data_IF_373557982254
#
_entry.id   IF_373557982254
#
_cell.length_a   1.000
_cell.length_b   1.000
_cell.length_c   1.000
_cell.angle_alpha   90.00
_cell.angle_beta   90.00
_cell.angle_gamma   90.00
#
_symmetry.space_group_name_H-M   'P 1'
#
loop_
_entity.id
_entity.type
_entity.pdbx_description
1 polymer ?
#
# COMPACT_ATOMS: atom_id res chain seq x y z
N UNK A 1 -2.38 -12.54 6.84
CA UNK A 1 -3.76 -12.26 7.63
C UNK A 1 -4.42 -11.18 7.30
N UNK A 2 -3.64 -10.01 7.77
CA UNK A 2 -3.62 -8.41 7.49
C UNK A 2 -4.22 -8.38 5.92
N UNK A 3 -3.81 -8.82 5.19
CA UNK A 3 -4.35 -8.74 3.70
C UNK A 3 -5.66 -8.94 3.23
N UNK A 4 -6.30 -10.28 4.14
CA UNK A 4 -7.32 -10.70 3.70
C UNK A 4 -8.39 -10.06 4.97
N UNK A 5 -7.96 -9.63 5.58
CA UNK A 5 -8.90 -8.97 6.64
C UNK A 5 -9.32 -7.23 5.98
N UNK A 6 -8.27 -6.91 5.03
CA UNK A 6 -8.12 -5.31 4.61
C UNK A 6 -9.28 -6.00 3.05
N UNK A 7 -9.29 -6.86 2.62
CA UNK A 7 -9.69 -7.34 1.34
C UNK A 7 -11.12 -7.71 2.25
N UNK A 8 -11.73 -8.48 2.93
CA UNK A 8 -12.86 -8.28 3.44
C UNK A 8 -13.48 -6.97 3.78
N UNK A 9 -13.00 -6.09 4.29
CA UNK A 9 -13.26 -4.56 4.91
C UNK A 9 -13.75 -3.84 3.61
N UNK A 10 -12.95 -3.79 2.20
CA UNK A 10 -13.15 -3.08 1.42
C UNK A 10 -14.44 -3.61 0.55
N UNK A 11 -14.78 -4.98 0.57
CA UNK A 11 -15.91 -5.67 -0.11
C UNK A 11 -16.52 -5.81 0.53
N UNK A 12 -16.88 -5.80 1.94
CA UNK A 12 -17.90 -5.22 2.31
C UNK A 12 -18.52 -3.92 2.00
N UNK A 13 -17.16 -2.76 2.28
CA UNK A 13 -17.66 -1.42 2.08
C UNK A 13 -18.31 -1.15 0.71
N UNK A 14 -17.96 -2.13 -0.68
CA UNK A 14 -18.46 -1.82 -1.88
C UNK A 14 -19.85 -2.74 -1.78
N UNK A 15 -20.21 -3.85 -0.87
CA UNK A 15 -21.71 -4.22 -1.10
C UNK A 15 -22.43 -3.53 -0.44
N UNK A 16 -22.20 -2.48 0.14
CA UNK A 16 -22.78 -2.36 1.35
C UNK A 16 -24.32 -1.22 0.54
N UNK A 17 -25.31 -0.87 0.09
CA UNK A 17 -26.37 0.22 -0.25
C UNK A 17 -25.80 1.59 -0.05
N UNK A 18 -25.88 2.16 -1.09
CA UNK A 18 -25.03 3.59 -1.68
C UNK A 18 -25.96 4.58 -0.92
N UNK A 19 -27.21 4.31 -0.33
CA UNK A 19 -28.51 5.32 0.53
C UNK A 19 -27.45 5.54 1.54
N UNK A 20 -26.69 4.84 2.43
CA UNK A 20 -26.45 4.61 3.66
C UNK A 20 -24.62 4.49 3.47
N UNK A 21 -23.98 5.90 3.09
CA UNK A 21 -22.95 5.66 2.84
C UNK A 21 -21.84 6.12 4.04
N UNK A 22 -22.34 5.42 5.43
CA UNK A 22 -21.92 6.03 6.34
C UNK A 22 -20.71 4.85 6.71
N UNK A 23 -21.79 3.57 7.14
CA UNK A 23 -20.88 2.26 7.36
C UNK A 23 -19.89 2.11 6.14
N UNK A 24 -20.25 1.95 4.70
CA UNK A 24 -19.46 1.76 3.92
C UNK A 24 -17.94 2.88 3.96
N UNK A 25 -18.17 4.23 4.66
CA UNK A 25 -16.91 5.01 4.72
C UNK A 25 -15.85 4.39 6.02
N UNK A 26 -17.20 3.69 7.04
CA UNK A 26 -16.46 3.41 7.95
C UNK A 26 -15.18 2.33 8.21
N UNK A 27 -16.09 0.81 7.54
CA UNK A 27 -15.52 -0.08 6.69
C UNK A 27 -14.31 0.42 5.91
N UNK A 28 -14.19 1.52 4.97
CA UNK A 28 -12.92 1.45 3.78
C UNK A 28 -11.88 2.65 4.80
N UNK A 29 -12.13 3.22 5.65
CA UNK A 29 -11.06 4.00 6.91
C UNK A 29 -10.75 2.61 8.11
N UNK A 30 -11.37 2.05 7.98
CA UNK A 30 -10.80 0.48 9.12
C UNK A 30 -9.87 -0.22 8.67
N UNK A 31 -10.25 -0.35 7.09
CA UNK A 31 -9.04 -1.29 6.33
C UNK A 31 -8.11 -0.46 5.59
N UNK A 32 -8.23 0.98 5.63
CA UNK A 32 -6.99 1.98 5.67
C UNK A 32 -6.06 1.87 6.52
N UNK A 33 -6.64 2.28 7.92
CA UNK A 33 -5.99 1.96 9.32
C UNK A 33 -5.01 0.68 9.63
N UNK A 34 -5.71 -0.45 9.07
CA UNK A 34 -5.32 -2.09 8.67
C UNK A 34 -4.12 -1.80 7.66
N UNK A 35 -4.29 -0.97 6.86
CA UNK A 35 -3.11 -0.89 5.69
C UNK A 35 -1.92 -0.42 6.71
N UNK A 36 -2.18 0.86 6.65
CA UNK A 36 -0.87 1.38 7.57
C UNK A 36 -0.23 0.65 8.35
N UNK A 37 -0.75 -0.13 9.75
CA UNK A 37 -0.08 -0.85 10.43
C UNK A 37 0.22 -1.89 9.84
N UNK A 38 -0.03 -2.78 9.18
CA UNK A 38 0.42 -3.65 8.43
C UNK A 38 1.84 -3.37 7.10
N UNK A 39 1.84 -2.07 6.93
CA UNK A 39 3.24 -1.38 6.12
C UNK A 39 4.31 -0.95 6.96
N UNK A 40 3.88 -0.93 8.64
CA UNK A 40 4.96 -0.05 9.43
C UNK A 40 6.35 -0.05 9.55
N UNK A 41 6.67 -1.01 9.07
CA UNK A 41 8.65 -1.39 8.61
C UNK A 41 8.56 -2.35 7.49
N UNK A 42 9.93 -2.29 6.72
CA UNK A 42 10.42 -2.66 6.03
C UNK A 42 11.70 -2.99 5.49
N UNK A 43 12.38 -3.94 6.27
CA UNK A 43 13.96 -4.08 6.12
C UNK A 43 14.58 -2.94 7.08
N UNK A 44 13.77 -3.15 8.41
CA UNK A 44 14.15 -2.41 9.83
C UNK A 44 13.76 -0.52 9.18
N UNK A 45 13.49 -0.30 8.02
CA UNK A 45 13.28 0.99 7.62
C UNK A 45 11.46 1.63 7.76
N UNK A 46 11.60 2.65 8.71
CA UNK A 46 9.89 3.05 8.49
C UNK A 46 9.35 3.38 7.54
N UNK A 47 8.44 2.17 7.00
CA UNK A 47 8.03 2.67 5.39
C UNK A 47 6.57 3.79 5.72
N UNK A 48 6.11 4.61 6.73
CA UNK A 48 5.59 5.42 6.97
C UNK A 48 4.72 5.76 5.25
N UNK A 49 3.89 5.08 5.11
CA UNK A 49 2.54 5.69 3.84
C UNK A 49 2.03 7.18 4.57
N UNK A 50 2.21 7.04 5.64
CA UNK A 50 2.44 8.78 6.29
C UNK A 50 3.34 9.57 6.50
N UNK A 51 4.60 9.42 6.42
CA UNK A 51 5.81 10.00 6.36
C UNK A 51 7.07 9.80 4.99
N UNK A 52 5.54 10.31 3.95
CA UNK A 52 6.31 10.21 2.65
C UNK A 52 7.23 11.36 2.13
N UNK A 53 7.05 12.59 2.96
CA UNK A 53 8.32 13.45 2.98
C UNK A 53 9.66 13.15 2.95
N UNK A 54 10.06 12.20 4.43
CA UNK A 54 11.35 12.02 4.60
C UNK A 54 11.71 10.55 3.73
N UNK A 55 10.97 10.35 2.63
CA UNK A 55 11.32 8.99 1.23
C UNK A 55 11.44 10.44 0.41
N UNK A 56 10.67 11.37 0.00
CA UNK A 56 10.91 12.58 -1.30
C UNK A 56 12.26 13.05 -0.98
N UNK A 57 12.55 13.51 0.12
CA UNK A 57 13.80 14.11 1.05
C UNK A 57 15.19 13.34 0.66
N UNK A 58 14.90 12.20 1.06
CA UNK A 58 16.09 11.19 0.91
C UNK A 58 16.61 10.96 -1.00
N UNK A 59 14.72 10.95 -1.74
CA UNK A 59 15.10 10.59 -3.18
C UNK A 59 16.20 11.89 -3.95
N UNK A 60 15.33 13.11 -2.99
CA UNK A 60 15.94 14.58 -3.92
C UNK A 60 17.53 14.84 -3.59
N UNK A 61 17.90 14.36 -2.29
CA UNK A 61 19.82 14.30 -2.07
C UNK A 61 20.27 13.10 -2.75
N UNK A 62 19.24 12.43 -2.61
CA UNK A 62 20.44 10.59 -3.88
C UNK A 62 20.72 11.28 -5.15
N UNK A 63 18.98 11.70 -5.77
CA UNK A 63 19.16 12.33 -7.19
C UNK A 63 20.35 13.50 -7.17
N UNK A 64 20.31 14.51 -6.33
CA UNK A 64 21.15 15.91 -6.13
C UNK A 64 23.20 14.92 -6.35
N UNK A 65 23.08 13.86 -5.50
CA UNK A 65 24.56 13.15 -5.54
C UNK A 65 25.08 12.61 -6.68
N UNK A 66 23.92 12.03 -7.36
CA UNK A 66 24.44 11.20 -8.41
C UNK A 66 24.67 12.40 -9.84
N UNK A 67 23.95 13.41 -9.40
CA UNK A 67 24.23 14.34 -10.77
C UNK A 67 25.53 15.22 -10.32
N UNK A 68 26.10 15.02 -8.92
CA UNK A 68 27.17 15.02 -8.76
C UNK A 68 28.40 14.48 -8.91
N UNK A 69 27.97 13.34 -9.42
CA UNK A 69 28.89 12.15 -9.89
C UNK A 69 28.92 10.71 -8.72
N UNK A 70 28.45 11.15 -7.54
CA UNK A 70 28.47 9.66 -6.33
C UNK A 70 27.60 8.84 -6.69
N UNK A 71 28.50 7.76 -6.68
CA UNK A 71 27.40 6.28 -7.27
C UNK A 71 27.08 5.20 -6.08
N UNK A 72 26.32 6.36 -5.37
CA UNK A 72 25.67 6.10 -4.67
C UNK A 72 23.90 5.40 -4.59
N UNK A 73 23.82 4.10 -5.01
CA UNK A 73 22.35 4.07 -6.01
C UNK A 73 21.38 3.78 -4.67
N UNK A 74 21.59 3.90 -3.50
CA UNK A 74 19.67 3.46 -2.21
C UNK A 74 18.65 4.39 -2.55
N UNK A 75 18.57 5.27 -3.71
CA UNK A 75 17.92 6.26 -4.10
C UNK A 75 16.82 5.81 -5.05
N UNK A 76 17.37 4.56 -5.53
CA UNK A 76 16.17 4.07 -6.64
C UNK A 76 15.36 3.35 -6.07
N UNK A 77 15.69 2.81 -5.03
CA UNK A 77 14.12 1.82 -4.01
C UNK A 77 13.62 3.12 -3.62
N UNK A 78 13.55 4.06 -3.42
CA UNK A 78 12.44 5.29 -3.18
C UNK A 78 11.32 5.45 -3.94
N UNK A 79 11.93 5.60 -5.18
CA UNK A 79 11.63 6.25 -6.12
C UNK A 79 10.69 5.18 -7.20
N UNK A 80 10.84 3.63 -6.87
CA UNK A 80 9.59 2.10 -7.08
C UNK A 80 8.63 2.34 -6.26
N UNK A 81 8.85 2.75 -5.24
CA UNK A 81 7.53 2.94 -3.90
C UNK A 81 6.79 4.23 -4.41
N UNK A 82 7.40 5.47 -4.97
CA UNK A 82 6.98 6.49 -5.36
C UNK A 82 6.14 6.61 -6.82
N UNK A 83 6.88 5.68 -7.34
CA UNK A 83 5.81 5.57 -9.03
C UNK A 83 4.87 4.70 -8.89
N UNK A 84 5.20 3.01 -7.86
CA UNK A 84 4.14 2.88 -7.77
C UNK A 84 2.67 2.99 -6.96
N UNK A 85 3.05 4.25 -5.93
CA UNK A 85 1.74 4.87 -5.71
C UNK A 85 1.16 5.91 -6.47
N UNK A 86 1.68 6.68 -7.10
CA UNK A 86 1.47 7.30 -8.24
C UNK A 86 0.36 6.61 -9.46
N UNK A 87 0.97 5.75 -10.12
CA UNK A 87 0.00 4.58 -10.82
C UNK A 87 -0.91 3.88 -10.13
N UNK A 88 -0.98 3.64 -9.02
CA UNK A 88 -2.02 2.81 -8.33
C UNK A 88 -2.67 4.38 -7.88
N UNK A 89 -2.62 5.37 -7.67
CA UNK A 89 -3.56 6.78 -7.27
C UNK A 89 -4.34 6.72 -8.57
N UNK A 90 -3.79 6.98 -10.00
CA UNK A 90 -4.25 6.70 -11.06
C UNK A 90 -5.11 6.16 -11.19
N UNK A 91 -5.19 4.73 -11.55
CA UNK A 91 -5.73 3.57 -11.35
C UNK A 91 -7.01 3.76 -10.73
N UNK A 92 -6.96 3.79 -9.35
CA UNK A 92 -8.03 4.19 -8.41
C UNK A 92 -8.90 5.46 -8.57
N UNK A 93 -8.50 6.52 -8.92
CA UNK A 93 -9.33 7.59 -9.58
C UNK A 93 -10.07 7.52 -10.88
N UNK A 94 -9.35 6.72 -11.53
CA UNK A 94 -9.75 5.85 -13.00
C UNK A 94 -10.99 5.58 -12.74
N UNK A 95 -11.02 4.16 -11.38
CA UNK A 95 -11.78 2.91 -11.65
C UNK A 95 -12.97 3.75 -10.59
N UNK A 96 -12.70 4.28 -10.20
CA UNK A 96 -14.06 5.49 -8.85
C UNK A 96 -14.28 6.28 -9.99
N UNK A 97 -13.65 7.07 -11.24
CA UNK A 97 -14.73 7.95 -12.09
C UNK A 97 -15.97 6.70 -12.61
N UNK A 98 -15.04 5.46 -13.26
CA UNK A 98 -16.32 4.62 -14.08
C UNK A 98 -16.94 3.98 -12.88
N UNK A 99 -17.04 3.13 -11.65
CA UNK A 99 -17.61 2.48 -10.65
C UNK A 99 -17.79 3.39 -9.69
N UNK A 100 -17.24 4.49 -8.84
CA UNK A 100 -17.84 4.64 -7.88
C UNK A 100 -17.22 3.75 -6.73
N UNK A 101 -18.41 3.63 -5.73
CA UNK A 101 -17.68 2.67 -4.59
C UNK A 101 -17.77 1.78 -4.90
N UNK A 102 -17.88 1.16 -6.39
CA UNK A 102 -17.82 -0.26 -7.29
C UNK A 102 -16.32 -0.73 -6.94
N UNK A 103 -15.57 0.40 -7.52
CA UNK A 103 -14.00 0.18 -7.46
C UNK A 103 -13.11 0.09 -5.97
N UNK A 104 -14.08 -0.22 -4.84
CA UNK A 104 -13.33 -0.91 -3.66
C UNK A 104 -13.35 -2.08 -4.08
N UNK A 105 -14.16 -3.31 -4.80
CA UNK A 105 -14.10 -4.42 -5.16
C UNK A 105 -12.89 -4.53 -5.88
N UNK A 106 -12.66 -4.03 -6.71
CA UNK A 106 -10.96 -4.21 -7.38
C UNK A 106 -9.78 -4.17 -6.45
N UNK A 107 -9.79 -3.56 -5.87
CA UNK A 107 -9.03 -3.41 -4.87
C UNK A 107 -8.66 -4.48 -3.67
N UNK A 108 -9.99 -4.61 -3.41
CA UNK A 108 -10.50 -5.45 -2.38
C UNK A 108 -9.96 -6.89 -2.64
N UNK A 109 -10.51 -6.85 -4.16
CA UNK A 109 -9.72 -8.32 -5.03
C UNK A 109 -8.71 -9.10 -5.32
N UNK A 110 -7.88 -7.48 -5.50
CA UNK A 110 -6.74 -7.59 -5.45
C UNK A 110 -5.79 -7.78 -3.92
N UNK A 111 -6.36 -7.07 -3.22
CA UNK A 111 -5.91 -7.76 -1.80
C UNK A 111 -6.05 -8.93 -1.11
N UNK A 112 -6.91 -9.75 -1.60
CA UNK A 112 -7.33 -11.07 -1.68
C UNK A 112 -6.58 -11.61 -1.96
N UNK A 113 -6.24 -11.56 -3.43
CA UNK A 113 -5.53 -12.64 -4.42
C UNK A 113 -3.97 -12.67 -3.83
N UNK A 114 -3.34 -11.20 -3.64
CA UNK A 114 -1.79 -10.79 -2.18
C UNK A 114 -2.00 -11.38 -1.31
N UNK A 115 -3.02 -11.09 -0.51
CA UNK A 115 -2.95 -12.19 0.82
C UNK A 115 -3.40 -13.87 0.60
N UNK A 116 -4.06 -14.48 -0.39
CA UNK A 116 -4.01 -15.72 -1.10
C UNK A 116 -2.39 -16.07 -1.21
N UNK A 117 -1.71 -15.59 -2.29
CA UNK A 117 -0.40 -15.45 -2.34
C UNK A 117 0.71 -15.43 -1.71
N UNK A 118 0.38 -14.89 -0.47
CA UNK A 118 1.15 -14.53 0.68
C UNK A 118 0.90 -15.77 2.01
N UNK A 119 0.48 -16.45 1.40
CA UNK A 119 -0.18 -17.93 2.07
C UNK A 119 0.70 -19.01 1.63
N UNK A 120 1.36 -18.89 0.60
CA UNK A 120 2.07 -19.58 0.06
C UNK A 120 3.86 -19.37 0.26
N UNK A 121 4.24 -17.94 0.40
CA UNK A 121 5.49 -17.91 0.87
C UNK A 121 5.75 -18.67 2.11
N UNK A 122 7.06 -19.23 2.12
CA UNK A 122 7.48 -20.39 3.26
C UNK A 122 8.22 -19.70 4.35
N UNK A 123 7.30 -20.51 5.67
CA UNK A 123 7.89 -19.45 6.78
C UNK A 123 9.18 -18.93 6.86
N UNK A 124 9.76 -20.44 6.39
CA UNK A 124 11.36 -20.09 6.47
C UNK A 124 11.79 -18.85 6.19
N UNK A 125 11.49 -18.18 5.22
CA UNK A 125 11.89 -16.78 4.96
C UNK A 125 10.99 -15.43 5.40
N UNK A 126 9.77 -15.80 6.50
CA UNK A 126 9.33 -14.90 6.97
C UNK A 126 10.58 -15.04 8.23
N UNK A 127 11.12 -15.54 8.81
CA UNK A 127 11.59 -15.83 10.03
C UNK A 127 13.39 -15.03 10.34
N UNK A 128 13.66 -15.24 8.19
CA UNK A 128 14.79 -13.95 7.82
C UNK A 128 14.73 -12.39 8.45
N UNK A 129 13.04 -12.30 8.29
CA UNK A 129 13.11 -10.94 8.12
C UNK A 129 12.50 -10.53 9.21
N UNK A 130 12.33 -11.09 10.29
CA UNK A 130 12.15 -10.56 11.83
C UNK A 130 13.11 -9.90 12.20
N UNK A 131 13.19 -8.44 13.16
CA UNK A 131 13.87 -8.48 13.67
C UNK A 131 14.36 -9.27 14.87
N UNK A 132 14.96 -9.76 15.31
CA UNK A 132 14.98 -10.24 16.90
C UNK A 132 15.43 -9.62 17.79
#
# INVERSE_FOLDING_TARGET
>A
PLLLGIATLLCAAAAWPLESNMLALIWAILAMGMLNAAVEQVNGLPVGLTYVTGALSRFGRGLGRWILGERRDGWRVQLVRWVGMFIGAVIGALLEQRLGLNALLISGSLSALLGLVSLKIPHRWQRQYMPR
#
